data_IF_640525324975
#
_entry.id   IF_640525324975
#
_cell.length_a   1.000
_cell.length_b   1.000
_cell.length_c   1.000
_cell.angle_alpha   90.00
_cell.angle_beta   90.00
_cell.angle_gamma   90.00
#
_symmetry.space_group_name_H-M   'P 1'
#
loop_
_entity.id
_entity.type
_entity.pdbx_description
1 polymer ?
#
# COMPACT_ATOMS: atom_id res chain seq x y z
N UNK A 1 26.08 -21.59 24.00
CA UNK A 1 24.56 -21.66 23.14
C UNK A 1 23.83 -20.83 23.83
N UNK A 2 24.23 -19.04 22.99
CA UNK A 2 23.28 -18.21 24.20
C UNK A 2 21.66 -18.51 23.32
N UNK A 3 20.89 -18.06 24.47
CA UNK A 3 19.58 -18.31 24.56
C UNK A 3 19.11 -16.75 24.63
N UNK A 4 18.40 -16.12 23.50
CA UNK A 4 17.80 -14.96 23.10
C UNK A 4 16.91 -14.87 23.99
N UNK A 5 16.49 -14.17 25.54
CA UNK A 5 15.36 -13.90 25.95
C UNK A 5 14.10 -12.38 25.28
N UNK A 6 13.84 -12.74 24.10
CA UNK A 6 13.10 -12.06 23.71
C UNK A 6 11.50 -12.04 24.88
N UNK A 7 11.30 -10.59 25.33
CA UNK A 7 10.05 -10.32 25.37
C UNK A 7 9.39 -10.42 24.86
N UNK A 8 7.93 -10.75 25.22
CA UNK A 8 6.70 -10.67 24.42
C UNK A 8 6.18 -9.55 23.85
N UNK A 9 6.78 -8.36 24.18
CA UNK A 9 6.31 -7.13 23.57
C UNK A 9 7.50 -6.71 22.29
N UNK A 10 8.23 -6.91 22.38
CA UNK A 10 8.94 -7.58 20.68
C UNK A 10 8.59 -8.44 20.41
N UNK A 11 8.32 -9.11 20.48
CA UNK A 11 7.82 -10.58 19.46
C UNK A 11 7.42 -10.05 18.16
N UNK A 12 6.18 -8.78 18.71
CA UNK A 12 5.34 -8.22 17.85
C UNK A 12 6.04 -7.59 16.64
N UNK A 13 7.35 -6.92 16.84
CA UNK A 13 8.07 -6.27 15.91
C UNK A 13 8.66 -7.05 15.19
N UNK A 14 8.91 -8.21 15.31
CA UNK A 14 9.91 -9.14 14.74
C UNK A 14 9.82 -9.45 13.19
N UNK A 15 8.03 -9.86 12.67
CA UNK A 15 7.67 -9.71 11.39
C UNK A 15 7.49 -8.73 10.66
N UNK A 16 7.59 -7.95 11.39
CA UNK A 16 8.10 -6.45 10.55
C UNK A 16 9.32 -6.10 10.26
N UNK A 17 9.75 -6.49 10.98
CA UNK A 17 11.73 -6.26 10.71
C UNK A 17 12.07 -7.90 9.86
N UNK A 18 11.56 -8.97 9.55
CA UNK A 18 11.61 -9.90 8.78
C UNK A 18 11.11 -9.39 7.55
N UNK A 19 10.45 -8.81 7.16
CA UNK A 19 9.49 -8.09 5.99
C UNK A 19 11.06 -7.13 5.20
N UNK A 20 11.70 -6.03 5.71
CA UNK A 20 12.49 -5.48 5.80
C UNK A 20 14.25 -6.22 5.23
N UNK A 21 13.86 -7.32 5.73
CA UNK A 21 15.54 -7.92 5.36
C UNK A 21 15.05 -8.47 3.51
N UNK A 22 14.36 -8.71 3.45
CA UNK A 22 14.23 -9.62 2.25
C UNK A 22 13.88 -8.92 1.12
N UNK A 23 13.59 -7.28 1.39
CA UNK A 23 13.93 -6.14 0.40
C UNK A 23 14.82 -6.27 -0.55
N UNK A 24 16.39 -6.48 0.57
CA UNK A 24 17.51 -7.04 -0.96
C UNK A 24 17.37 -7.86 -1.42
N UNK A 25 16.76 -9.50 -1.62
CA UNK A 25 17.27 -10.19 -2.14
C UNK A 25 16.88 -10.18 -3.26
N UNK A 26 15.81 -9.42 -4.23
CA UNK A 26 15.56 -9.40 -5.95
C UNK A 26 16.24 -7.89 -5.52
N UNK A 27 17.34 -7.91 -7.12
CA UNK A 27 17.53 -6.60 -7.46
C UNK A 27 16.82 -5.88 -8.30
N UNK A 28 15.38 -5.05 -7.47
CA UNK A 28 14.52 -4.37 -8.43
C UNK A 28 14.75 -2.98 -8.23
N UNK A 29 15.00 -2.74 -9.75
CA UNK A 29 15.09 -1.59 -9.39
C UNK A 29 13.82 -0.57 -9.92
N UNK A 30 13.71 -0.11 -9.02
CA UNK A 30 12.56 1.04 -9.12
C UNK A 30 12.85 2.27 -10.09
N UNK A 31 12.73 2.43 -10.90
CA UNK A 31 12.76 2.92 -12.73
C UNK A 31 12.14 4.56 -12.41
N UNK A 32 10.84 4.51 -11.89
CA UNK A 32 10.07 5.91 -11.87
C UNK A 32 9.40 6.01 -10.96
N UNK A 33 9.10 6.91 -9.90
CA UNK A 33 7.74 7.35 -9.01
C UNK A 33 7.58 8.41 -9.32
N UNK A 34 6.29 8.91 -10.23
CA UNK A 34 6.29 9.99 -10.29
C UNK A 34 4.39 9.97 -9.93
N UNK A 35 4.13 11.07 -8.94
CA UNK A 35 2.57 11.36 -8.52
C UNK A 35 1.35 10.92 -9.68
N UNK A 36 0.89 9.69 -9.42
CA UNK A 36 -0.06 9.57 -10.33
C UNK A 36 -0.31 8.42 -11.11
N UNK A 37 1.28 8.13 -11.28
CA UNK A 37 1.80 7.20 -12.55
C UNK A 37 1.60 5.56 -12.13
N UNK A 38 2.42 5.52 -10.99
CA UNK A 38 2.41 4.22 -9.61
C UNK A 38 3.69 3.95 -9.85
N UNK A 39 3.91 3.00 -9.01
CA UNK A 39 5.19 1.99 -9.26
C UNK A 39 5.64 1.26 -10.00
N UNK A 40 6.79 1.57 -10.24
CA UNK A 40 7.67 0.26 -11.69
C UNK A 40 8.39 0.37 -11.59
N UNK A 41 8.00 -1.26 -11.23
CA UNK A 41 9.52 -1.90 -11.13
C UNK A 41 9.91 -2.81 -12.03
N UNK A 42 11.08 -3.11 -12.54
CA UNK A 42 11.95 -3.66 -13.83
C UNK A 42 12.75 -4.22 -13.12
N UNK A 43 12.75 -5.65 -13.23
CA UNK A 43 13.79 -6.68 -12.90
C UNK A 43 14.77 -6.69 -14.17
N UNK A 44 16.01 -7.49 -14.02
CA UNK A 44 17.02 -7.68 -14.97
C UNK A 44 16.56 -9.05 -16.04
N UNK A 45 15.90 -9.70 -15.21
CA UNK A 45 15.61 -10.91 -16.27
C UNK A 45 14.34 -10.71 -17.52
N UNK A 46 13.88 -8.78 -17.28
CA UNK A 46 13.24 -8.52 -18.60
C UNK A 46 11.57 -8.45 -17.66
N UNK A 47 11.40 -9.17 -16.84
CA UNK A 47 10.15 -8.84 -16.15
C UNK A 47 10.03 -7.34 -15.83
N UNK A 48 8.46 -6.47 -16.25
CA UNK A 48 8.14 -5.64 -15.80
C UNK A 48 7.13 -5.70 -14.75
N UNK A 49 6.65 -5.00 -13.84
CA UNK A 49 5.42 -5.22 -12.89
C UNK A 49 5.24 -3.47 -12.62
N UNK A 50 3.83 -3.21 -12.59
CA UNK A 50 3.17 -1.61 -12.71
C UNK A 50 2.56 -1.90 -11.50
N UNK A 51 2.56 -1.10 -10.46
CA UNK A 51 1.84 -1.54 -9.42
C UNK A 51 0.83 0.35 -9.81
N UNK A 52 -0.50 0.72 -10.12
CA UNK A 52 -1.11 1.73 -10.04
C UNK A 52 -1.96 2.11 -8.90
N UNK A 53 -3.29 2.79 -8.67
CA UNK A 53 -4.10 3.16 -8.00
C UNK A 53 -4.81 4.07 -7.52
N UNK A 54 -6.11 4.70 -7.38
CA UNK A 54 -6.57 6.11 -6.85
C UNK A 54 -7.63 5.74 -5.64
N UNK A 55 -7.61 6.55 -4.87
CA UNK A 55 -8.93 6.66 -3.95
C UNK A 55 -9.73 7.79 -4.12
N UNK A 56 -10.87 7.61 -4.20
CA UNK A 56 -12.01 8.54 -4.13
C UNK A 56 -12.56 8.52 -2.68
N UNK A 57 -11.94 9.78 -1.84
CA UNK A 57 -12.74 9.43 -1.04
C UNK A 57 -14.01 10.86 -0.62
N UNK A 58 -15.17 10.69 -0.74
CA UNK A 58 -16.32 11.35 -0.87
C UNK A 58 -17.11 11.97 0.92
N UNK A 59 -17.11 13.17 0.68
CA UNK A 59 -18.27 13.82 1.84
C UNK A 59 -19.63 14.00 1.48
N UNK A 60 -20.36 14.22 1.99
CA UNK A 60 -21.70 14.14 1.95
C UNK A 60 -22.20 14.94 3.32
N UNK A 61 -22.99 16.32 2.71
CA UNK A 61 -23.76 17.24 3.94
C UNK A 61 -24.69 17.39 3.46
N UNK A 62 -25.70 16.80 4.27
CA UNK A 62 -27.27 16.63 4.51
C UNK A 62 -27.64 17.60 4.84
N UNK A 63 -28.34 18.90 4.83
CA UNK A 63 -29.29 19.57 5.95
C UNK A 63 -31.15 19.14 5.84
N UNK A 64 -31.37 18.84 6.91
CA UNK A 64 -32.60 18.20 7.02
C UNK A 64 -33.41 19.64 7.49
N UNK A 65 -34.19 20.00 6.74
CA UNK A 65 -35.62 21.30 6.65
C UNK A 65 -36.06 21.79 7.95
N UNK A 66 -36.56 20.18 8.51
CA UNK A 66 -37.73 19.76 9.51
C UNK A 66 -36.77 19.65 11.11
N UNK A 67 -36.24 19.98 11.20
CA UNK A 67 -35.12 19.59 12.42
C UNK A 67 -33.95 20.09 12.28
N UNK A 68 -33.39 20.92 12.68
CA UNK A 68 -32.34 22.12 13.04
C UNK A 68 -30.89 21.09 13.31
N UNK A 69 -30.84 20.01 12.60
CA UNK A 69 -29.89 19.00 12.32
C UNK A 69 -28.83 18.93 11.31
N UNK A 70 -27.78 18.90 11.18
CA UNK A 70 -26.95 18.48 10.44
C UNK A 70 -26.42 17.27 10.17
N UNK A 71 -26.86 16.55 9.09
CA UNK A 71 -26.01 15.00 8.93
C UNK A 71 -24.86 15.34 8.15
N UNK A 72 -23.47 14.85 8.75
CA UNK A 72 -22.29 14.98 7.54
C UNK A 72 -22.06 13.54 7.91
N UNK A 73 -21.67 12.88 6.58
CA UNK A 73 -21.35 11.78 5.94
C UNK A 73 -19.81 11.59 5.38
N UNK A 74 -18.97 10.86 5.93
CA UNK A 74 -17.53 10.63 5.29
C UNK A 74 -17.45 9.26 4.67
N UNK A 75 -17.07 9.23 3.71
CA UNK A 75 -17.07 7.68 3.18
C UNK A 75 -15.80 7.85 1.88
N UNK A 76 -15.11 6.63 1.91
CA UNK A 76 -14.02 6.20 0.49
C UNK A 76 -15.27 5.40 0.02
N UNK A 77 -15.41 5.91 -1.49
CA UNK A 77 -16.24 5.61 -2.51
C UNK A 77 -15.62 4.66 -3.05
N UNK A 78 -14.41 4.49 -3.18
CA UNK A 78 -13.84 3.40 -4.52
C UNK A 78 -11.82 3.94 -3.86
N UNK A 79 -11.69 2.34 -3.77
CA UNK A 79 -9.60 2.38 -3.89
C UNK A 79 -9.89 1.10 -4.76
N UNK A 80 -8.75 1.60 -5.88
CA UNK A 80 -8.66 0.60 -6.87
C UNK A 80 -7.42 1.03 -6.87
N UNK A 81 -6.67 -0.50 -6.95
CA UNK A 81 -5.48 -0.71 -6.90
C UNK A 81 -5.65 -1.82 -8.13
N UNK A 82 -4.47 -1.40 -9.37
CA UNK A 82 -3.83 -2.30 -10.48
C UNK A 82 -2.89 -2.43 -10.15
N UNK A 83 -2.28 -3.99 -10.55
CA UNK A 83 -1.32 -4.83 -10.83
C UNK A 83 -1.35 -5.19 -12.36
N UNK A 84 -0.59 -4.40 -13.21
CA UNK A 84 0.09 -4.82 -14.46
C UNK A 84 1.33 -5.67 -14.35
N UNK A 85 1.62 -6.35 -14.99
CA UNK A 85 3.03 -7.06 -15.26
C UNK A 85 2.83 -7.50 -16.99
N UNK A 86 4.21 -7.95 -16.88
CA UNK A 86 4.68 -8.75 -18.00
C UNK A 86 5.69 -9.57 -17.75
N UNK A 87 5.73 -10.73 -18.35
CA UNK A 87 6.98 -11.82 -17.79
C UNK A 87 7.70 -12.09 -19.04
N UNK A 88 8.91 -12.63 -18.99
CA UNK A 88 10.11 -12.52 -19.81
C UNK A 88 9.94 -14.12 -20.27
N UNK A 89 8.45 -14.69 -20.41
CA UNK A 89 8.37 -15.86 -21.21
C UNK A 89 7.81 -15.95 -22.44
#
# INVERSE_FOLDING_TARGET
MALILINMKYFKVLPFLFFVINLNAQEVEMQSYTFGEGLKFVGESGYNLKLTGYAQPMSELKRISSEESNSSRYRMRRVRLRMDGQSSN
#
